data_IF_892739732081
#
_entry.id   IF_892739732081
#
_cell.length_a   1.000
_cell.length_b   1.000
_cell.length_c   1.000
_cell.angle_alpha   90.00
_cell.angle_beta   90.00
_cell.angle_gamma   90.00
#
_symmetry.space_group_name_H-M   'P 1'
#
loop_
_entity.id
_entity.type
_entity.pdbx_description
1 polymer ?
#
# COMPACT_ATOMS: atom_id res chain seq x y z
N UNK A 1 16.52 1.67 -4.40
CA UNK A 1 16.69 1.32 -5.54
C UNK A 1 15.58 0.65 -5.78
N UNK A 2 16.08 0.85 -7.29
CA UNK A 2 14.32 0.77 -8.06
C UNK A 2 15.09 -0.74 -8.50
N UNK A 3 13.93 -1.91 -8.49
CA UNK A 3 14.14 -3.20 -8.87
C UNK A 3 14.28 -3.46 -10.42
N UNK A 4 15.17 -3.94 -11.17
CA UNK A 4 14.91 -4.46 -12.46
C UNK A 4 13.67 -5.29 -12.67
N UNK A 5 13.02 -4.80 -13.87
CA UNK A 5 12.12 -5.15 -14.29
C UNK A 5 13.07 -6.61 -14.69
N UNK A 6 12.46 -7.74 -14.57
CA UNK A 6 13.40 -9.38 -15.03
C UNK A 6 12.38 -8.97 -16.35
N UNK A 7 10.84 -8.93 -16.44
CA UNK A 7 10.20 -9.55 -17.83
C UNK A 7 9.33 -8.48 -18.35
N UNK A 8 9.46 -8.44 -19.77
CA UNK A 8 8.27 -7.41 -20.71
C UNK A 8 7.36 -8.08 -20.34
N UNK A 9 6.58 -6.81 -19.94
CA UNK A 9 4.59 -7.23 -20.03
C UNK A 9 3.99 -6.62 -21.36
N UNK A 10 3.36 -6.96 -22.25
CA UNK A 10 3.10 -6.97 -23.30
C UNK A 10 0.90 -6.72 -23.09
N UNK A 11 1.04 -5.48 -23.36
CA UNK A 11 -1.01 -5.41 -23.20
C UNK A 11 -0.88 -4.74 -24.38
N UNK A 12 -2.41 -5.23 -24.60
CA UNK A 12 -3.62 -4.68 -25.95
C UNK A 12 -3.98 -3.33 -25.03
N UNK A 13 -3.83 -2.46 -25.63
CA UNK A 13 -5.10 -0.99 -25.51
C UNK A 13 -5.70 -0.82 -26.49
N UNK A 14 -6.62 -0.14 -26.71
CA UNK A 14 -7.14 0.97 -27.60
C UNK A 14 -6.47 1.97 -28.32
N UNK A 15 -6.44 2.23 -29.47
CA UNK A 15 -5.34 2.86 -30.04
C UNK A 15 -5.52 4.58 -29.53
N UNK A 16 -7.02 4.86 -29.16
CA UNK A 16 -7.08 5.98 -28.44
C UNK A 16 -6.12 6.33 -26.93
N UNK A 17 -6.47 5.19 -26.32
CA UNK A 17 -5.39 5.47 -24.74
C UNK A 17 -4.25 4.75 -25.02
N UNK A 18 -3.15 5.02 -26.30
CA UNK A 18 -2.03 4.85 -26.69
C UNK A 18 -1.66 6.26 -27.18
N UNK A 19 -2.70 7.17 -27.24
CA UNK A 19 -2.42 8.28 -28.19
C UNK A 19 -2.05 9.17 -26.72
N UNK A 20 -3.34 8.71 -25.88
CA UNK A 20 -3.70 9.47 -24.48
C UNK A 20 -2.29 9.80 -23.94
N UNK A 21 -1.57 8.39 -23.42
CA UNK A 21 -0.42 8.22 -22.73
C UNK A 21 1.04 8.77 -23.60
N UNK A 22 0.60 8.92 -24.62
CA UNK A 22 1.98 9.43 -25.72
C UNK A 22 1.86 10.86 -25.84
N UNK A 23 0.42 11.91 -25.46
CA UNK A 23 0.41 13.04 -25.27
C UNK A 23 1.01 13.24 -23.70
N UNK A 24 0.69 12.99 -22.62
CA UNK A 24 1.24 12.87 -21.26
C UNK A 24 2.81 13.15 -21.00
N UNK A 25 2.83 11.21 -22.14
CA UNK A 25 4.83 11.56 -22.01
C UNK A 25 5.48 12.61 -23.21
N UNK A 26 5.01 13.31 -24.10
CA UNK A 26 5.23 14.54 -24.32
C UNK A 26 5.23 15.64 -23.59
N UNK A 27 4.23 15.74 -22.85
CA UNK A 27 4.06 17.40 -22.01
C UNK A 27 4.93 16.74 -20.44
N UNK A 28 5.79 16.24 -20.71
CA UNK A 28 6.86 15.70 -19.69
C UNK A 28 6.15 15.45 -18.18
N UNK A 29 5.22 14.65 -18.51
CA UNK A 29 4.22 14.04 -16.85
C UNK A 29 4.85 12.86 -16.64
N UNK A 30 5.79 11.98 -17.84
CA UNK A 30 6.08 10.82 -17.63
C UNK A 30 6.86 10.52 -18.45
N UNK A 31 7.94 10.09 -17.62
CA UNK A 31 9.63 9.57 -18.33
C UNK A 31 9.26 8.70 -19.31
N UNK A 32 8.56 7.65 -19.80
CA UNK A 32 7.77 6.90 -20.73
C UNK A 32 6.72 6.01 -20.48
N UNK A 33 6.43 5.37 -21.62
CA UNK A 33 4.99 4.44 -22.03
C UNK A 33 4.73 3.18 -20.29
N UNK A 34 5.98 2.91 -20.30
CA UNK A 34 6.36 1.78 -19.24
C UNK A 34 6.10 2.39 -17.83
N UNK A 35 6.57 3.51 -17.71
CA UNK A 35 6.32 4.69 -16.27
C UNK A 35 5.35 4.46 -16.04
N UNK A 36 4.42 5.35 -17.14
CA UNK A 36 2.59 5.57 -17.07
C UNK A 36 2.40 4.22 -16.41
N UNK A 37 2.60 3.18 -17.10
CA UNK A 37 2.01 2.15 -17.08
C UNK A 37 2.29 1.42 -15.45
N UNK A 38 3.02 1.28 -14.90
CA UNK A 38 3.81 1.42 -13.23
C UNK A 38 2.71 2.52 -12.76
N UNK A 39 2.82 3.25 -12.78
CA UNK A 39 2.30 4.20 -11.93
C UNK A 39 1.00 4.12 -12.05
N UNK A 40 0.46 3.55 -13.24
CA UNK A 40 -1.42 3.44 -13.35
C UNK A 40 -1.70 1.95 -12.33
N UNK A 41 -0.97 0.99 -12.82
CA UNK A 41 -1.19 0.04 -12.05
C UNK A 41 -1.34 -0.21 -10.22
N UNK A 42 0.23 0.80 -9.98
CA UNK A 42 0.04 1.00 -8.63
C UNK A 42 -1.04 1.65 -7.87
N UNK A 43 -1.12 2.42 -8.70
CA UNK A 43 -2.79 3.50 -7.89
C UNK A 43 -3.78 2.80 -8.07
N UNK A 44 -4.00 2.02 -8.93
CA UNK A 44 -5.38 1.03 -9.24
C UNK A 44 -5.49 0.19 -8.26
N UNK A 45 -4.06 -0.44 -8.01
CA UNK A 45 -4.54 -1.32 -7.19
C UNK A 45 -4.28 -0.89 -5.39
N UNK A 46 -3.68 -0.04 -5.33
CA UNK A 46 -3.86 0.94 -3.96
C UNK A 46 -5.39 1.08 -3.81
N UNK A 47 -6.22 1.15 -4.70
CA UNK A 47 -7.36 2.02 -5.27
C UNK A 47 -7.80 0.56 -4.48
N UNK A 48 -8.14 -0.20 -5.53
CA UNK A 48 -8.85 -1.43 -4.93
C UNK A 48 -8.43 -2.43 -3.45
N UNK A 49 -7.30 -2.13 -3.10
CA UNK A 49 -7.05 -2.91 -1.84
C UNK A 49 -7.92 -1.83 -0.59
N UNK A 50 -7.96 -0.73 -0.69
CA UNK A 50 -8.21 0.11 0.19
C UNK A 50 -9.84 0.26 0.22
N UNK A 51 -10.38 -0.17 -1.19
CA UNK A 51 -11.91 -0.21 -1.25
C UNK A 51 -12.50 -1.88 -0.29
N UNK A 52 -11.38 -2.93 -0.81
CA UNK A 52 -11.51 -3.77 0.00
C UNK A 52 -11.36 -3.95 1.29
N UNK A 53 -10.53 -2.90 1.70
CA UNK A 53 -10.09 -2.91 3.34
C UNK A 53 -11.72 -2.29 3.95
N UNK A 54 -12.25 -1.09 3.50
CA UNK A 54 -13.25 -0.34 3.83
C UNK A 54 -14.63 -1.03 3.94
N UNK A 55 -14.52 -2.03 2.83
CA UNK A 55 -15.72 -2.99 2.78
C UNK A 55 -15.71 -4.07 3.94
N UNK A 56 -14.72 -4.31 4.27
CA UNK A 56 -14.02 -5.29 5.38
C UNK A 56 -14.60 -4.79 6.48
N UNK A 57 -13.88 -3.32 6.92
CA UNK A 57 -14.01 -2.68 7.75
C UNK A 57 -15.20 -2.27 8.25
N UNK A 58 -16.55 -2.31 7.16
CA UNK A 58 -18.18 -2.12 7.75
C UNK A 58 -18.40 -3.27 8.45
N UNK A 59 -18.07 -4.42 8.24
CA UNK A 59 -18.63 -5.63 8.15
C UNK A 59 -17.89 -6.45 9.77
N UNK A 60 -16.74 -5.37 10.27
CA UNK A 60 -15.79 -6.10 10.93
C UNK A 60 -16.82 -5.17 12.62
N UNK A 61 -16.92 -6.35 13.56
CA UNK A 61 -17.75 -5.54 14.83
C UNK A 61 -16.77 -5.27 15.62
N UNK A 62 -16.70 -4.59 16.44
CA UNK A 62 -15.32 -3.67 17.60
C UNK A 62 -14.60 -4.66 18.10
N UNK A 63 -14.82 -5.89 18.84
CA UNK A 63 -14.45 -7.30 19.22
C UNK A 63 -13.24 -8.01 17.91
N UNK A 64 -13.96 -8.05 16.82
CA UNK A 64 -13.67 -8.90 15.83
C UNK A 64 -11.91 -7.80 15.08
N UNK A 65 -12.25 -6.54 15.06
CA UNK A 65 -11.23 -5.33 14.90
C UNK A 65 -10.09 -5.74 16.18
N UNK A 66 -10.26 -5.78 17.47
CA UNK A 66 -9.11 -6.09 18.49
C UNK A 66 -8.61 -7.11 18.43
N UNK A 67 -9.66 -8.22 17.93
CA UNK A 67 -9.15 -9.82 17.70
C UNK A 67 -7.69 -10.22 16.79
N UNK A 68 -8.05 -9.21 16.00
CA UNK A 68 -7.17 -9.18 13.97
C UNK A 68 -6.08 -8.12 14.73
N UNK A 69 -6.07 -7.58 15.17
CA UNK A 69 -5.26 -6.57 16.16
C UNK A 69 -4.12 -7.25 16.85
N UNK A 70 -4.87 -8.36 17.80
CA UNK A 70 -3.93 -8.73 18.79
C UNK A 70 -3.47 -10.08 17.38
N UNK A 71 -3.78 -10.64 17.09
CA UNK A 71 -3.68 -11.34 16.10
C UNK A 71 -2.63 -11.25 15.21
N UNK A 72 -2.34 -10.00 14.78
CA UNK A 72 -1.87 -9.21 13.14
C UNK A 72 -0.14 -8.68 14.48
N UNK A 73 -0.57 -7.94 15.94
CA UNK A 73 0.47 -7.62 16.55
C UNK A 73 1.30 -8.91 16.69
N UNK A 74 0.16 -10.19 17.62
CA UNK A 74 1.45 -11.62 17.24
C UNK A 74 2.35 -12.34 15.94
N UNK A 75 1.99 -12.13 14.86
CA UNK A 75 2.34 -12.57 13.97
C UNK A 75 3.62 -11.59 13.40
N UNK A 76 3.40 -10.34 13.52
CA UNK A 76 4.49 -9.40 13.26
C UNK A 76 5.44 -9.67 14.90
N UNK A 77 5.37 -9.50 16.05
CA UNK A 77 6.39 -10.08 16.85
C UNK A 77 6.98 -11.54 16.81
N UNK A 78 6.74 -12.31 16.10
CA UNK A 78 6.92 -13.84 16.10
C UNK A 78 7.73 -13.73 14.53
N UNK A 79 7.73 -12.66 14.13
CA UNK A 79 8.73 -12.87 12.55
C UNK A 79 8.48 -13.49 11.21
N UNK A 80 6.78 -13.55 11.61
CA UNK A 80 6.63 -14.20 10.50
C UNK A 80 6.77 -13.30 9.31
N UNK A 81 6.76 -12.08 9.27
CA UNK A 81 7.16 -11.08 8.21
C UNK A 81 8.55 -10.78 7.67
N UNK A 82 8.91 -11.32 7.29
CA UNK A 82 10.67 -11.30 6.63
C UNK A 82 11.44 -9.79 6.04
N UNK A 83 10.41 -9.28 5.17
CA UNK A 83 10.75 -8.33 3.82
C UNK A 83 10.81 -6.65 4.27
N UNK A 84 9.93 -6.17 5.68
CA UNK A 84 9.93 -4.78 6.05
C UNK A 84 10.00 -4.43 7.27
N UNK A 85 10.97 -5.13 8.29
CA UNK A 85 10.76 -5.42 10.17
C UNK A 85 11.13 -4.29 10.39
N UNK A 86 12.37 -3.10 10.12
CA UNK A 86 12.77 -2.31 10.92
C UNK A 86 11.83 -1.03 10.82
N UNK A 87 11.70 -0.62 9.77
CA UNK A 87 11.04 0.31 9.44
C UNK A 87 9.34 0.71 9.90
N UNK A 88 8.98 -0.42 10.06
CA UNK A 88 7.51 -0.78 10.45
C UNK A 88 7.51 -0.85 12.26
N UNK A 89 8.39 -1.31 12.36
CA UNK A 89 8.57 -1.59 14.04
C UNK A 89 8.76 -0.08 14.46
N UNK A 90 9.54 0.76 13.99
CA UNK A 90 9.81 2.15 14.28
C UNK A 90 8.36 3.02 14.17
N UNK A 91 7.74 2.92 13.36
CA UNK A 91 6.46 3.32 13.15
C UNK A 91 5.68 2.69 14.27
N UNK A 92 5.25 1.39 14.94
CA UNK A 92 4.33 1.09 15.45
C UNK A 92 5.03 1.46 16.97
N UNK A 93 6.05 1.59 17.60
CA UNK A 93 6.21 2.16 18.62
C UNK A 93 5.82 3.65 18.46
N UNK A 94 6.30 4.62 17.46
CA UNK A 94 5.83 5.83 17.72
C UNK A 94 3.93 5.71 17.95
N UNK A 95 3.62 5.34 17.18
CA UNK A 95 1.95 5.14 17.29
C UNK A 95 1.45 4.48 18.58
N UNK A 96 2.07 3.66 19.18
CA UNK A 96 2.00 3.03 20.74
C UNK A 96 2.04 4.25 21.73
N UNK A 97 3.34 4.78 21.48
CA UNK A 97 3.39 6.21 22.45
C UNK A 97 2.91 7.48 22.57
N UNK A 98 2.49 7.48 21.08
CA UNK A 98 1.41 8.94 20.86
C UNK A 98 0.13 8.19 21.05
N UNK A 99 -0.22 6.93 21.41
CA UNK A 99 -1.42 6.68 21.58
C UNK A 99 -1.54 6.30 23.37
N UNK A 100 -0.32 6.20 24.05
CA UNK A 100 -0.74 6.50 25.50
C UNK A 100 -0.43 7.72 26.36
N UNK A 101 0.04 9.05 25.20
CA UNK A 101 0.09 9.94 25.97
C UNK A 101 -0.98 10.57 25.70
N UNK A 102 -1.98 10.21 24.64
CA UNK A 102 -3.06 10.72 24.00
C UNK A 102 -4.64 10.15 25.26
N UNK A 103 -4.14 8.87 25.91
CA UNK A 103 -4.96 8.10 26.38
C UNK A 103 -4.99 8.57 28.33
N UNK A 104 -3.68 9.50 28.07
CA UNK A 104 -3.74 10.49 29.49
C UNK A 104 -3.33 9.39 30.39
N UNK A 105 -2.33 7.83 30.16
CA UNK A 105 -1.92 7.06 30.90
C UNK A 105 -0.66 7.62 31.66
N UNK A 106 -0.56 8.82 32.40
CA UNK A 106 0.47 9.15 33.59
C UNK A 106 0.56 7.86 34.06
N UNK A 107 2.29 7.41 34.43
CA UNK A 107 2.00 6.57 35.60
C UNK A 107 1.57 7.05 36.83
#
# INVERSE_FOLDING_TARGET
>A
MAQVVEHPVSVRLPKYLIKKIDELIKEGEFKSRSDFIKYAVTLTLGQIMMEKAREKAKTITPEEARARSKQALQKLLSGEIEDEWPEVKDILEEIDKRWKELKGAKK
#
